data_IF_203787771340
#
_entry.id   IF_203787771340
#
_cell.length_a   1.000
_cell.length_b   1.000
_cell.length_c   1.000
_cell.angle_alpha   90.00
_cell.angle_beta   90.00
_cell.angle_gamma   90.00
#
_symmetry.space_group_name_H-M   'P 1'
#
loop_
_entity.id
_entity.type
_entity.pdbx_description
1 polymer ?
#
# COMPACT_ATOMS: atom_id res chain seq x y z
N UNK A 1 1.74 0.06 3.05
CA UNK A 1 2.24 0.03 4.57
C UNK A 1 3.08 -1.09 5.31
N UNK A 2 3.93 -1.09 6.30
CA UNK A 2 4.61 -1.90 6.39
C UNK A 2 3.80 -3.34 7.34
N UNK A 3 4.88 -4.41 7.07
CA UNK A 3 4.61 -5.37 7.74
C UNK A 3 5.43 -5.22 8.96
N UNK A 4 4.40 -6.41 10.50
CA UNK A 4 4.93 -6.22 11.55
C UNK A 4 6.31 -6.49 11.43
N UNK A 5 6.40 -7.72 10.52
CA UNK A 5 7.89 -8.20 10.67
C UNK A 5 8.87 -7.59 9.70
N UNK A 6 8.63 -6.88 8.51
CA UNK A 6 9.38 -5.40 8.53
C UNK A 6 9.48 -4.24 9.26
N UNK A 7 8.53 -3.85 10.09
CA UNK A 7 8.43 -2.48 11.05
C UNK A 7 9.70 -3.70 11.98
N UNK A 8 10.01 -4.53 12.80
CA UNK A 8 10.79 -5.02 13.51
C UNK A 8 11.41 -5.09 13.49
N UNK A 9 12.37 -5.44 11.89
CA UNK A 9 13.55 -5.70 11.45
C UNK A 9 14.36 -4.27 10.75
N UNK A 10 13.37 -3.55 10.35
CA UNK A 10 13.83 -1.78 10.26
C UNK A 10 14.29 -1.50 11.69
N UNK A 11 13.21 -1.59 12.69
CA UNK A 11 13.60 -1.13 14.27
C UNK A 11 14.81 -1.61 14.96
N UNK A 12 15.39 -3.01 14.65
CA UNK A 12 16.34 -3.67 14.95
C UNK A 12 17.69 -3.06 13.85
N UNK A 13 17.47 -2.82 12.53
CA UNK A 13 18.75 -2.15 12.15
C UNK A 13 18.95 -1.29 12.04
N UNK A 14 18.35 -0.16 12.31
CA UNK A 14 18.60 1.23 12.61
C UNK A 14 18.71 1.90 13.93
N UNK A 15 18.12 0.42 14.76
CA UNK A 15 18.44 1.40 16.53
C UNK A 15 17.56 2.31 16.88
N UNK A 16 16.15 2.62 15.73
CA UNK A 16 15.57 3.71 15.80
C UNK A 16 13.72 3.26 15.62
N UNK A 17 13.11 3.94 16.61
CA UNK A 17 11.37 3.61 16.12
C UNK A 17 11.06 4.14 14.65
N UNK A 18 10.35 2.94 14.25
CA UNK A 18 10.19 3.17 12.70
C UNK A 18 8.03 3.57 12.74
N UNK A 19 7.94 4.28 11.99
CA UNK A 19 6.43 5.06 11.93
C UNK A 19 6.22 4.65 10.38
N UNK A 20 5.12 4.17 9.91
CA UNK A 20 4.87 4.25 9.35
C UNK A 20 3.33 5.26 8.04
N UNK A 21 3.03 5.80 7.25
CA UNK A 21 2.29 6.99 6.49
C UNK A 21 2.06 6.27 5.44
N UNK A 22 0.72 6.83 5.27
CA UNK A 22 0.29 6.92 3.53
C UNK A 22 -0.03 8.64 3.26
N UNK A 23 0.41 8.64 2.10
CA UNK A 23 0.28 9.39 1.03
C UNK A 23 0.27 9.37 -0.43
N UNK A 24 -0.20 9.80 -1.20
CA UNK A 24 0.05 9.80 -2.90
C UNK A 24 0.15 11.51 -3.23
N UNK A 25 1.40 11.34 -4.31
CA UNK A 25 1.75 12.57 -4.90
C UNK A 25 0.57 13.12 -5.23
N UNK A 26 -0.37 11.98 -6.28
CA UNK A 26 -1.59 12.67 -7.17
C UNK A 26 -2.79 13.20 -5.89
N UNK A 27 -2.89 12.78 -4.45
CA UNK A 27 -3.63 13.73 -3.47
C UNK A 27 -3.17 14.46 -2.53
N UNK A 28 -1.92 14.52 -2.27
CA UNK A 28 -1.55 15.42 -1.44
C UNK A 28 -2.08 17.19 -1.09
N UNK A 29 -2.39 17.48 -0.16
CA UNK A 29 -1.70 17.41 0.89
C UNK A 29 -2.54 16.28 1.55
N UNK A 30 -3.43 15.43 1.20
CA UNK A 30 -4.18 14.30 1.88
C UNK A 30 -3.05 13.23 2.26
N UNK A 31 -2.53 12.96 3.46
CA UNK A 31 -1.86 12.09 3.79
C UNK A 31 -2.65 11.37 5.63
N UNK A 32 -2.41 10.06 5.57
CA UNK A 32 -2.70 9.33 6.67
C UNK A 32 -1.38 8.58 7.46
N UNK A 33 -2.18 8.89 9.08
CA UNK A 33 -1.31 8.16 10.45
C UNK A 33 -1.94 7.14 10.49
N UNK A 34 -0.75 6.18 10.99
CA UNK A 34 -1.46 4.56 11.15
C UNK A 34 -1.32 4.47 12.93
N UNK A 35 -2.10 4.22 13.67
CA UNK A 35 -2.73 3.66 15.24
C UNK A 35 -1.87 2.46 15.67
N UNK A 36 -1.46 2.74 17.05
CA UNK A 36 -1.37 1.37 17.49
C UNK A 36 -2.31 0.10 16.91
N UNK A 37 -3.37 0.16 16.81
CA UNK A 37 -4.53 -0.89 16.10
C UNK A 37 -4.42 -0.87 15.09
N UNK A 38 -3.15 -0.58 14.07
CA UNK A 38 -3.14 -0.75 12.27
C UNK A 38 -4.39 -0.21 11.45
N UNK A 39 -5.05 0.86 12.10
CA UNK A 39 -6.35 1.84 11.56
C UNK A 39 -5.65 2.93 10.69
N UNK A 40 -6.15 3.40 9.73
CA UNK A 40 -5.35 4.18 8.66
C UNK A 40 -6.20 5.51 9.01
N UNK A 41 -5.98 6.14 9.56
CA UNK A 41 -6.32 7.84 10.43
C UNK A 41 -6.12 8.81 8.82
N UNK A 42 -6.94 9.41 8.51
CA UNK A 42 -6.78 10.55 7.63
C UNK A 42 -7.72 11.30 8.57
N UNK A 43 -7.31 13.12 8.21
CA UNK A 43 -8.06 14.09 8.55
C UNK A 43 -8.90 14.60 7.82
N UNK A 44 -10.17 14.77 8.03
CA UNK A 44 -11.50 15.10 7.30
C UNK A 44 -11.11 16.87 6.80
N UNK A 45 -10.07 17.22 7.63
CA UNK A 45 -9.61 18.98 7.73
C UNK A 45 -8.81 19.03 6.23
N UNK A 46 -8.40 18.42 6.17
CA UNK A 46 -7.17 18.22 4.47
C UNK A 46 -7.72 17.48 3.19
N UNK A 47 -8.99 16.94 3.58
CA UNK A 47 -9.60 16.76 2.32
C UNK A 47 -10.53 15.20 2.66
N UNK A 48 -11.66 15.19 2.06
CA UNK A 48 -12.62 14.27 2.59
C UNK A 48 -12.23 12.89 1.94
N UNK A 49 -12.40 11.72 2.73
CA UNK A 49 -11.72 10.69 2.17
C UNK A 49 -13.03 9.75 2.56
N UNK A 50 -13.39 8.85 1.49
CA UNK A 50 -14.46 7.79 1.13
C UNK A 50 -13.81 6.74 0.66
N UNK A 51 -14.92 5.67 1.76
CA UNK A 51 -14.50 4.20 1.44
C UNK A 51 -15.55 3.78 -0.10
N UNK A 52 -15.34 3.63 -1.06
CA UNK A 52 -16.29 3.06 -2.04
C UNK A 52 -15.89 1.78 -2.71
N UNK A 53 -17.17 0.80 -2.82
CA UNK A 53 -17.24 -0.36 -3.52
C UNK A 53 -16.54 -0.14 -4.67
N UNK A 54 -15.87 -1.09 -4.54
CA UNK A 54 -15.25 -1.07 -6.32
C UNK A 54 -16.28 -0.72 -7.75
N UNK A 55 -16.90 -2.28 -7.65
CA UNK A 55 -18.02 -2.59 -8.74
C UNK A 55 -19.44 -1.24 -8.41
N UNK A 56 -19.44 -0.83 -7.69
CA UNK A 56 -20.86 0.45 -7.42
C UNK A 56 -20.46 1.57 -7.69
N UNK A 57 -19.07 2.24 -6.92
CA UNK A 57 -18.65 3.77 -6.40
C UNK A 57 -19.54 4.11 -5.15
N UNK A 58 -20.46 3.37 -4.91
CA UNK A 58 -20.88 3.95 -3.98
C UNK A 58 -20.01 3.64 -2.65
N UNK A 59 -20.61 4.49 -1.67
CA UNK A 59 -19.71 3.83 -0.25
C UNK A 59 -20.06 2.49 0.38
N UNK A 60 -19.08 2.02 0.44
CA UNK A 60 -19.15 0.61 1.36
C UNK A 60 -19.95 0.67 2.39
N UNK A 61 -20.49 -0.72 2.36
CA UNK A 61 -20.77 -0.78 3.58
C UNK A 61 -19.91 -1.91 4.78
N UNK A 62 -20.07 -1.52 6.29
CA UNK A 62 -19.51 -1.02 7.19
C UNK A 62 -18.83 -2.89 7.18
N UNK A 63 -16.96 -3.08 7.23
CA UNK A 63 -17.06 -4.02 7.60
C UNK A 63 -16.57 -4.70 6.01
N UNK A 64 -16.84 -3.92 4.88
CA UNK A 64 -17.40 -4.12 3.56
C UNK A 64 -15.41 -3.62 2.84
N UNK A 65 -14.87 -4.61 2.04
CA UNK A 65 -14.02 -4.22 1.26
C UNK A 65 -14.43 -3.08 0.32
N UNK A 66 -13.26 -1.97 0.08
CA UNK A 66 -13.44 -0.56 -0.53
C UNK A 66 -12.68 -0.42 -0.74
N UNK A 67 -12.41 1.20 -1.80
CA UNK A 67 -11.31 1.47 -2.20
C UNK A 67 -11.77 2.65 -1.85
N UNK A 68 -10.37 3.25 -1.43
CA UNK A 68 -10.34 4.81 -1.10
C UNK A 68 -10.10 5.40 -2.19
N UNK A 69 -11.06 6.44 -1.91
CA UNK A 69 -11.53 7.34 -2.98
C UNK A 69 -11.51 8.72 -2.05
N UNK A 70 -10.75 9.41 -2.83
CA UNK A 70 -10.03 10.99 -1.83
C UNK A 70 -10.41 12.57 -2.90
N UNK A 71 -10.90 13.18 -2.24
CA UNK A 71 -11.24 14.65 -2.87
C UNK A 71 -10.01 15.61 -1.81
N UNK A 72 -9.44 16.34 -2.40
CA UNK A 72 -8.18 16.79 -1.69
C UNK A 72 -9.14 18.31 -1.40
N UNK A 73 -9.76 18.53 -0.68
CA UNK A 73 -10.02 20.06 -0.30
C UNK A 73 -9.50 21.12 0.56
N UNK A 74 -8.10 20.92 0.71
CA UNK A 74 -7.07 21.97 1.78
C UNK A 74 -6.91 23.28 0.92
N UNK A 75 -7.23 24.37 0.84
CA UNK A 75 -6.97 25.69 0.27
C UNK A 75 -5.55 25.80 0.85
N UNK A 76 -4.84 26.53 0.29
CA UNK A 76 -4.58 27.11 -1.11
C UNK A 76 -3.93 25.53 -2.21
N UNK A 77 -3.90 24.15 -1.49
CA UNK A 77 -3.17 23.18 -2.29
C UNK A 77 -4.40 23.01 -2.99
N UNK A 78 -3.97 22.64 -4.80
CA UNK A 78 -4.68 22.39 -5.95
C UNK A 78 -5.24 23.08 -6.64
N UNK A 79 -5.09 23.77 -6.24
CA UNK A 79 -5.43 24.97 -7.65
C UNK A 79 -5.24 25.01 -8.59
N UNK A 80 -4.58 24.52 -9.28
CA UNK A 80 -3.88 23.82 -11.01
C UNK A 80 -4.20 22.48 -11.34
N UNK A 81 -4.53 21.88 -10.17
CA UNK A 81 -4.78 20.18 -10.29
C UNK A 81 -6.23 19.38 -9.18
N UNK A 82 -7.35 20.47 -9.36
CA UNK A 82 -8.55 19.74 -8.45
C UNK A 82 -9.17 18.71 -8.65
N UNK A 83 -9.11 17.47 -7.62
CA UNK A 83 -9.08 16.57 -7.74
C UNK A 83 -10.79 16.15 -7.44
N UNK A 84 -11.63 15.17 -7.81
CA UNK A 84 -12.91 15.22 -7.35
C UNK A 84 -12.83 13.98 -7.02
N UNK A 85 -13.23 13.15 -6.23
CA UNK A 85 -13.56 11.78 -5.89
C UNK A 85 -12.29 11.01 -6.64
N UNK A 86 -11.83 11.32 -6.55
CA UNK A 86 -10.08 10.26 -7.27
C UNK A 86 -10.14 9.06 -6.59
N UNK A 87 -10.16 7.90 -7.33
CA UNK A 87 -10.08 6.72 -6.73
C UNK A 87 -8.76 6.60 -6.75
N UNK A 88 -8.14 6.05 -5.73
CA UNK A 88 -6.90 6.04 -5.48
C UNK A 88 -6.31 4.44 -5.55
N UNK A 89 -7.16 3.87 -5.86
CA UNK A 89 -7.38 1.99 -6.32
C UNK A 89 -6.63 1.40 -4.86
N UNK A 90 -6.34 1.74 -3.77
CA UNK A 90 -5.95 1.23 -2.51
C UNK A 90 -6.99 0.82 -2.18
N UNK A 91 -6.80 -0.84 -1.57
CA UNK A 91 -8.20 -1.63 -1.31
C UNK A 91 -7.96 -1.21 0.65
N UNK A 92 -8.96 -0.87 1.27
CA UNK A 92 -9.45 -0.49 2.41
C UNK A 92 -10.72 -1.64 2.52
N UNK A 93 -10.76 -2.13 4.39
CA UNK A 93 -12.25 -2.26 5.30
C UNK A 93 -12.05 -1.07 5.40
N UNK A 94 -13.72 -0.69 5.42
CA UNK A 94 -14.74 0.21 6.34
C UNK A 94 -14.51 -0.02 7.75
N UNK A 95 -14.41 0.67 8.36
CA UNK A 95 -14.51 0.13 9.25
C UNK A 95 -15.65 -0.20 9.68
N UNK A 96 -16.51 -0.87 11.02
CA UNK A 96 -17.80 -1.00 11.52
C UNK A 96 -17.66 0.61 12.61
N UNK A 97 -19.38 0.87 12.52
CA UNK A 97 -19.63 2.64 13.04
C UNK A 97 -19.39 1.91 14.58
N UNK A 98 -18.84 1.70 15.37
CA UNK A 98 -18.87 1.64 16.80
C UNK A 98 -17.19 2.72 17.05
N UNK A 99 -17.09 3.33 18.13
CA UNK A 99 -15.97 4.29 18.23
C UNK A 99 -14.84 3.30 18.67
N UNK A 100 -14.06 4.16 17.87
CA UNK A 100 -12.68 3.74 17.87
C UNK A 100 -12.10 3.64 19.78
N UNK A 101 -11.25 3.10 19.69
CA UNK A 101 -10.31 2.45 21.45
C UNK A 101 -9.03 3.20 21.08
N UNK A 102 -8.92 3.10 19.64
CA UNK A 102 -7.26 3.88 19.48
C UNK A 102 -6.92 5.17 20.10
N UNK A 103 -5.76 6.04 20.29
CA UNK A 103 -4.96 7.02 20.61
C UNK A 103 -5.67 8.11 19.17
N UNK A 104 -6.52 8.18 18.60
CA UNK A 104 -6.48 8.87 17.49
C UNK A 104 -8.02 8.87 17.17
N UNK A 105 -8.93 8.44 18.05
CA UNK A 105 -10.24 7.89 18.34
C UNK A 105 -11.16 8.78 17.69
N UNK A 106 -11.16 9.85 17.54
CA UNK A 106 -11.67 11.10 17.40
C UNK A 106 -11.69 11.47 15.53
N UNK A 107 -10.47 10.87 15.40
CA UNK A 107 -10.33 10.87 13.58
C UNK A 107 -10.43 9.61 12.71
N UNK A 108 -11.30 10.13 11.76
CA UNK A 108 -11.68 8.68 11.07
C UNK A 108 -10.83 7.59 10.65
N UNK A 109 -11.43 6.62 10.41
CA UNK A 109 -10.43 5.59 9.79
C UNK A 109 -10.51 4.48 9.32
N UNK A 110 -9.70 3.84 8.75
CA UNK A 110 -10.13 2.82 7.82
C UNK A 110 -9.26 1.39 8.31
N UNK A 111 -9.60 0.52 7.55
CA UNK A 111 -8.28 -0.64 8.10
C UNK A 111 -6.99 0.10 7.24
N UNK A 112 -5.69 -0.66 7.94
CA UNK A 112 -4.59 -0.60 6.88
C UNK A 112 -5.18 -0.70 5.30
N UNK A 113 -4.15 -0.60 4.65
CA UNK A 113 -3.93 -0.36 3.03
C UNK A 113 -3.68 -2.19 3.02
N UNK A 114 -4.62 -3.32 2.67
CA UNK A 114 -4.12 -4.23 1.71
C UNK A 114 -3.78 -4.72 0.26
N UNK A 115 -3.88 -3.56 -0.14
CA UNK A 115 -2.99 -3.62 -1.23
C UNK A 115 -3.47 -2.65 -2.62
N UNK A 116 -3.70 -3.07 -3.80
CA UNK A 116 -3.97 -2.47 -4.89
C UNK A 116 -4.79 -3.10 -5.30
N UNK A 117 -6.94 -2.46 -5.60
CA UNK A 117 -7.41 -2.73 -6.51
C UNK A 117 -7.11 -3.90 -7.55
N UNK A 118 -5.56 -3.36 -8.48
CA UNK A 118 -5.50 -4.56 -10.18
C UNK A 118 -4.68 -5.60 -9.52
N UNK A 119 -4.51 -5.59 -8.23
CA UNK A 119 -3.33 -6.72 -7.56
C UNK A 119 -4.38 -7.82 -6.92
N UNK A 120 -5.05 -7.72 -6.89
CA UNK A 120 -6.58 -8.53 -6.51
C UNK A 120 -6.44 -10.38 -6.91
N UNK A 121 -6.30 -11.28 -6.26
CA UNK A 121 -6.15 -12.39 -6.49
C UNK A 121 -7.64 -12.67 -6.46
N UNK A 122 -8.27 -13.10 -7.69
CA UNK A 122 -10.05 -14.01 -7.22
C UNK A 122 -9.62 -15.80 -7.32
N UNK A 123 -9.94 -15.93 -6.05
CA UNK A 123 -10.18 -17.41 -5.97
C UNK A 123 -11.28 -18.23 -5.46
N UNK A 124 -11.36 -18.99 -5.53
CA UNK A 124 -12.96 -20.36 -5.35
C UNK A 124 -12.96 -19.74 -3.33
N UNK A 125 -11.91 -19.67 -3.33
CA UNK A 125 -12.51 -19.20 -1.71
C UNK A 125 -12.62 -17.27 -1.30
N UNK A 126 -12.51 -16.86 -2.12
CA UNK A 126 -12.84 -15.57 -2.43
C UNK A 126 -11.13 -14.99 -2.70
N UNK A 127 -11.48 -13.23 -2.55
CA UNK A 127 -10.29 -12.20 -3.23
C UNK A 127 -9.02 -12.81 -1.89
N UNK A 128 -7.87 -12.28 -2.47
CA UNK A 128 -6.80 -12.34 -1.75
C UNK A 128 -6.17 -11.10 -2.03
N UNK A 129 -5.79 -10.64 -1.31
CA UNK A 129 -5.28 -9.11 -1.21
C UNK A 129 -3.84 -9.58 -1.00
N UNK A 130 -2.50 -8.25 -1.49
CA UNK A 130 -1.57 -9.21 -1.62
C UNK A 130 -0.98 -8.64 -0.16
N UNK A 131 -1.77 -7.88 0.85
CA UNK A 131 -1.27 -8.26 1.84
C UNK A 131 -1.63 -9.48 2.84
N UNK A 132 -2.02 -10.42 2.55
CA UNK A 132 -2.57 -11.10 3.15
C UNK A 132 -1.77 -12.13 2.54
N UNK A 133 -1.16 -12.50 1.76
CA UNK A 133 0.00 -13.29 1.16
C UNK A 133 1.26 -12.97 1.90
N UNK A 134 1.40 -11.58 2.00
CA UNK A 134 2.51 -11.03 2.82
C UNK A 134 2.96 -11.93 4.36
N UNK A 135 1.35 -11.31 4.91
CA UNK A 135 1.05 -11.66 6.26
C UNK A 135 0.99 -13.21 6.61
N UNK A 136 1.32 -14.19 5.68
CA UNK A 136 0.98 -15.71 5.54
C UNK A 136 2.77 -15.13 5.43
N UNK A 137 3.22 -15.02 4.42
CA UNK A 137 4.82 -15.65 4.23
C UNK A 137 5.37 -14.41 5.82
N UNK A 138 5.32 -14.15 5.65
CA UNK A 138 5.84 -13.39 7.82
C UNK A 138 5.63 -14.22 8.92
N UNK A 139 4.72 -14.76 8.72
CA UNK A 139 4.00 -15.81 9.77
C UNK A 139 4.44 -17.49 9.58
N UNK A 140 5.47 -17.51 8.46
CA UNK A 140 6.26 -19.00 8.24
C UNK A 140 7.52 -19.25 8.90
N UNK A 141 7.03 -20.14 9.87
CA UNK A 141 8.44 -20.34 10.83
C UNK A 141 9.94 -20.55 9.72
N UNK A 142 11.00 -20.20 9.83
CA UNK A 142 12.27 -20.21 8.72
C UNK A 142 12.29 -19.04 7.71
N UNK A 143 11.44 -18.69 7.31
CA UNK A 143 11.18 -17.57 6.17
C UNK A 143 11.80 -16.18 6.82
N UNK A 144 13.04 -16.97 5.55
CA UNK A 144 14.34 -15.59 6.14
C UNK A 144 14.23 -14.67 4.75
N UNK A 145 13.39 -13.44 5.10
CA UNK A 145 13.63 -11.99 4.31
C UNK A 145 15.24 -12.30 3.60
N UNK A 146 15.54 -12.67 2.57
CA UNK A 146 16.68 -12.58 2.10
C UNK A 146 17.12 -10.66 1.82
N UNK A 147 18.16 -10.20 3.28
CA UNK A 147 18.57 -8.93 2.83
C UNK A 147 19.47 -8.88 1.44
N UNK A 148 18.74 -8.53 0.49
CA UNK A 148 19.60 -8.09 -1.19
C UNK A 148 20.84 -7.06 -0.02
N UNK A 149 22.03 -7.73 -0.26
CA UNK A 149 23.41 -7.34 0.04
C UNK A 149 23.67 -5.53 -0.53
N UNK A 150 23.99 -5.14 -0.03
CA UNK A 150 24.20 -3.36 -0.10
C UNK A 150 24.81 -3.42 -1.57
N UNK A 151 24.34 -2.52 -2.78
CA UNK A 151 24.82 -2.68 -3.96
C UNK A 151 26.01 -2.44 -4.18
N UNK A 152 26.99 -3.11 -4.77
CA UNK A 152 28.47 -3.12 -4.57
C UNK A 152 28.97 -1.15 -4.81
N UNK A 153 30.07 -0.64 -4.45
CA UNK A 153 30.73 0.41 -4.61
C UNK A 153 30.51 0.67 -5.59
N UNK A 154 30.43 1.93 -6.34
CA UNK A 154 30.54 2.59 -7.84
C UNK A 154 31.83 1.86 -8.20
N UNK A 155 32.65 1.84 -9.20
CA UNK A 155 34.38 1.35 -9.22
C UNK A 155 34.66 2.89 -9.40
N UNK A 156 35.80 3.01 -8.39
CA UNK A 156 36.47 4.19 -8.36
C UNK A 156 37.05 4.59 -9.87
N UNK A 157 37.11 5.93 -10.27
CA UNK A 157 37.17 6.47 -11.75
C UNK A 157 38.66 5.63 -11.89
N UNK A 158 38.94 5.04 -12.80
CA UNK A 158 40.32 4.65 -13.38
C UNK A 158 40.09 2.64 -13.17
N UNK A 159 39.45 2.40 -12.72
CA UNK A 159 39.40 0.45 -12.61
C UNK A 159 39.04 0.61 -14.19
N UNK A 160 39.86 -0.77 -14.40
CA UNK A 160 39.57 -1.47 -15.74
C UNK A 160 38.19 -2.32 -15.49
N UNK A 161 37.30 -2.52 -16.41
CA UNK A 161 36.29 -3.12 -16.12
C UNK A 161 36.70 -4.56 -16.74
N UNK A 162 36.68 -5.50 -15.42
CA UNK A 162 36.33 -7.12 -16.03
C UNK A 162 35.81 -8.00 -16.21
N UNK A 163 35.30 -8.32 -17.13
CA UNK A 163 34.08 -8.76 -17.33
C UNK A 163 33.14 -9.65 -16.96
N UNK A 164 32.34 -9.54 -16.82
CA UNK A 164 31.65 -10.22 -15.63
C UNK A 164 31.01 -11.42 -16.15
N UNK A 165 31.13 -12.78 -15.85
CA UNK A 165 31.01 -14.62 -16.39
C UNK A 165 29.01 -14.21 -16.35
N UNK A 166 28.87 -14.86 -17.52
CA UNK A 166 27.48 -14.94 -17.55
C UNK A 166 26.68 -15.93 -16.19
N UNK A 167 25.30 -15.34 -15.89
CA UNK A 167 24.74 -16.11 -14.63
C UNK A 167 24.62 -17.04 -15.24
N UNK A 168 24.79 -18.31 -14.32
CA UNK A 168 24.55 -19.89 -13.94
C UNK A 168 22.53 -19.63 -13.77
N UNK A 169 22.10 -20.18 -14.98
CA UNK A 169 21.29 -20.36 -15.15
C UNK A 169 20.63 -21.50 -13.80
N UNK A 170 19.45 -21.40 -13.49
CA UNK A 170 19.25 -22.08 -12.18
C UNK A 170 17.74 -22.76 -12.52
N UNK A 171 16.93 -23.78 -12.73
CA UNK A 171 15.82 -24.34 -13.40
C UNK A 171 14.72 -24.30 -12.24
N UNK A 172 14.12 -23.15 -12.32
CA UNK A 172 12.90 -22.77 -11.09
C UNK A 172 11.84 -22.08 -11.90
N UNK A 173 10.65 -22.70 -11.80
CA UNK A 173 9.27 -22.00 -11.85
C UNK A 173 8.88 -20.97 -12.40
N UNK A 174 9.25 -20.83 -13.56
CA UNK A 174 8.35 -19.91 -14.60
C UNK A 174 6.80 -19.68 -14.10
N UNK A 175 6.95 -18.41 -13.46
CA UNK A 175 5.22 -17.68 -13.20
C UNK A 175 5.01 -16.74 -14.18
N UNK A 176 3.94 -17.20 -14.82
CA UNK A 176 2.86 -16.51 -16.10
C UNK A 176 2.43 -15.67 -15.14
N UNK A 177 2.64 -14.48 -15.06
CA UNK A 177 1.59 -13.54 -14.79
C UNK A 177 0.73 -12.86 -16.09
N UNK A 178 -0.67 -13.19 -15.61
CA UNK A 178 -1.96 -13.10 -16.84
C UNK A 178 -1.57 -11.35 -16.84
N UNK A 179 -1.75 -11.02 -18.00
CA UNK A 179 -1.83 -9.50 -18.35
C UNK A 179 -3.32 -9.20 -18.24
N UNK A 180 -4.08 -7.95 -17.69
CA UNK A 180 -5.37 -7.79 -17.61
C UNK A 180 -5.32 -6.97 -19.25
N UNK A 181 -6.27 -7.03 -19.65
CA UNK A 181 -7.32 -6.73 -21.17
C UNK A 181 -6.54 -5.25 -20.90
N UNK A 182 -6.28 -4.22 -21.80
CA UNK A 182 -6.22 -3.06 -21.86
C UNK A 182 -7.75 -2.55 -21.85
N UNK A 183 -8.37 -2.11 -21.45
CA UNK A 183 -9.51 -0.85 -21.46
C UNK A 183 -9.45 0.07 -22.25
N UNK A 184 -9.68 0.61 -22.94
CA UNK A 184 -9.46 2.45 -22.87
C UNK A 184 -10.49 3.49 -22.32
N UNK A 185 -9.65 4.06 -21.83
CA UNK A 185 -10.10 5.12 -21.34
C UNK A 185 -9.92 5.97 -22.23
N UNK A 186 -11.30 6.23 -22.65
CA UNK A 186 -11.77 7.82 -23.30
C UNK A 186 -12.01 9.00 -21.72
N UNK A 187 -11.10 9.68 -22.04
CA UNK A 187 -11.29 11.18 -21.62
C UNK A 187 -12.47 11.90 -21.93
N UNK A 188 -13.52 12.33 -21.12
CA UNK A 188 -14.68 13.28 -21.85
C UNK A 188 -14.30 14.59 -21.11
#
# INVERSE_FOLDING_TARGET
MLSPALASAAEETFGAPVHDGYGMTEVTPVAGAICARRHLHIDAGIGLVEVCDLGTGEPAEPGALGTVVATPLFYPYRECMPLFRYDTRDLVRRLPDEPLTCEMANVPATSHILGKADHVLSTGAGPVMPRDIIEVLDALPGARRVRRPPAPEPPRPGTPHGGRPPPRSDPGVQLRVARPARRNVHYI
#
